data_IF_537892593876
#
_entry.id   IF_537892593876
#
_cell.length_a   1.000
_cell.length_b   1.000
_cell.length_c   1.000
_cell.angle_alpha   90.00
_cell.angle_beta   90.00
_cell.angle_gamma   90.00
#
_symmetry.space_group_name_H-M   'P 1'
#
loop_
_entity.id
_entity.type
_entity.pdbx_description
1 polymer ?
#
# COMPACT_ATOMS: atom_id res chain seq x y z
N UNK A 1 6.93 7.13 28.01
CA UNK A 1 6.63 6.39 26.85
C UNK A 1 5.80 6.18 25.46
N UNK A 2 5.17 7.35 25.02
CA UNK A 2 5.89 7.05 23.44
C UNK A 2 5.06 6.63 22.38
N UNK A 3 3.59 6.31 22.63
CA UNK A 3 2.84 5.60 21.70
C UNK A 3 2.21 6.35 20.59
N UNK A 4 3.09 7.75 20.46
CA UNK A 4 2.97 8.83 19.42
C UNK A 4 4.42 9.00 18.45
N UNK A 5 5.14 9.23 19.45
CA UNK A 5 6.10 9.76 18.38
C UNK A 5 6.73 8.60 17.83
N UNK A 6 6.74 8.56 16.41
CA UNK A 6 7.08 7.51 15.30
C UNK A 6 8.59 8.23 15.08
N UNK A 7 9.00 7.30 14.72
CA UNK A 7 10.68 7.17 14.40
C UNK A 7 10.66 8.47 13.38
N UNK A 8 11.56 9.24 13.32
CA UNK A 8 11.99 9.96 12.05
C UNK A 8 12.14 9.51 10.68
N UNK A 9 11.97 9.99 9.87
CA UNK A 9 12.07 9.40 8.23
C UNK A 9 13.04 10.66 6.99
N UNK A 10 13.21 10.11 6.25
CA UNK A 10 14.17 10.91 5.49
C UNK A 10 13.06 10.55 4.13
N UNK A 11 12.54 10.07 3.73
CA UNK A 11 11.75 9.62 2.56
C UNK A 11 10.32 10.66 2.43
N UNK A 12 9.95 12.00 1.98
CA UNK A 12 8.86 12.58 2.60
C UNK A 12 7.89 12.55 0.94
N UNK A 13 8.93 12.65 0.08
CA UNK A 13 7.77 12.33 -1.35
C UNK A 13 7.76 11.70 -1.68
N UNK A 14 6.58 10.85 -2.72
CA UNK A 14 6.28 9.92 -3.30
C UNK A 14 6.14 10.34 -4.70
N UNK A 15 7.06 9.82 -5.76
CA UNK A 15 7.00 10.05 -7.00
C UNK A 15 6.53 8.78 -7.77
N UNK A 16 5.29 8.95 -8.61
CA UNK A 16 4.54 7.70 -8.99
C UNK A 16 4.86 7.29 -10.32
N UNK A 17 5.93 7.83 -10.68
CA UNK A 17 6.05 7.63 -12.35
C UNK A 17 7.79 6.92 -12.47
N UNK A 18 8.58 6.96 -10.95
CA UNK A 18 9.00 5.85 -10.89
C UNK A 18 9.37 4.64 -9.61
N UNK A 19 9.19 3.55 -10.47
CA UNK A 19 9.34 2.04 -9.39
C UNK A 19 9.94 2.35 -8.44
N UNK A 20 11.71 2.55 -8.93
CA UNK A 20 12.39 2.32 -7.45
C UNK A 20 11.90 3.38 -6.55
N UNK A 21 11.95 4.60 -6.99
CA UNK A 21 11.30 5.85 -5.54
C UNK A 21 10.01 5.46 -4.87
N UNK A 22 8.68 5.29 -5.94
CA UNK A 22 7.26 4.56 -5.61
C UNK A 22 7.87 3.45 -4.02
N UNK A 23 8.26 2.77 -4.83
CA UNK A 23 8.60 1.15 -3.91
C UNK A 23 9.63 1.80 -2.40
N UNK A 24 10.52 2.54 -2.47
CA UNK A 24 11.35 2.94 -1.57
C UNK A 24 10.39 3.82 -0.58
N UNK A 25 9.53 5.19 -0.90
CA UNK A 25 8.51 5.39 -0.18
C UNK A 25 7.63 4.63 0.15
N UNK A 26 6.87 3.73 -0.55
CA UNK A 26 6.35 2.51 0.42
C UNK A 26 6.62 1.35 1.38
N UNK A 27 8.16 0.87 1.10
CA UNK A 27 8.58 -0.18 1.73
C UNK A 27 9.12 0.83 3.39
N UNK A 28 9.47 1.88 3.38
CA UNK A 28 9.72 2.87 4.38
C UNK A 28 8.50 2.89 5.43
N UNK A 29 7.86 3.26 4.92
CA UNK A 29 6.48 3.45 6.04
C UNK A 29 6.05 1.66 6.07
N UNK A 30 5.67 0.96 5.34
CA UNK A 30 4.54 -0.35 5.34
C UNK A 30 5.86 -1.25 5.25
N UNK A 31 6.48 -1.67 6.45
CA UNK A 31 7.31 -2.39 6.92
C UNK A 31 7.07 -3.88 7.03
N UNK A 32 6.04 -4.02 8.18
CA UNK A 32 5.96 -5.26 8.34
C UNK A 32 5.17 -6.13 7.46
N UNK A 33 5.31 -7.57 7.28
CA UNK A 33 4.68 -8.46 6.65
C UNK A 33 3.32 -8.46 6.97
N UNK A 34 2.86 -8.50 8.31
CA UNK A 34 1.67 -8.07 8.52
C UNK A 34 -0.06 -6.97 8.14
N UNK A 35 0.96 -5.83 7.96
CA UNK A 35 0.86 -4.92 7.06
C UNK A 35 0.83 -4.99 5.73
N UNK A 36 1.51 -5.53 4.95
CA UNK A 36 1.72 -6.02 3.87
C UNK A 36 -0.06 -6.92 3.21
N UNK A 37 0.38 -7.86 4.01
CA UNK A 37 -0.90 -9.06 3.87
C UNK A 37 -2.39 -8.36 3.64
N UNK A 38 -2.43 -7.31 5.22
CA UNK A 38 -3.73 -6.50 5.68
C UNK A 38 -4.44 -5.45 3.86
N UNK A 39 -3.14 -4.87 3.37
CA UNK A 39 -3.37 -3.92 2.31
C UNK A 39 -3.27 -5.21 1.45
N UNK A 40 -2.67 -5.88 0.62
CA UNK A 40 -2.83 -6.47 -0.45
C UNK A 40 -4.28 -7.33 -0.80
N UNK A 41 -4.92 -7.65 1.00
CA UNK A 41 -6.34 -8.51 1.11
C UNK A 41 -7.15 -7.07 0.10
N UNK A 42 -7.08 -6.17 1.29
CA UNK A 42 -8.35 -5.17 1.84
C UNK A 42 -8.42 -3.85 0.84
N UNK A 43 -7.11 -3.30 -0.18
CA UNK A 43 -7.07 -2.69 -0.86
C UNK A 43 -7.46 -3.40 -2.57
N UNK A 44 -7.54 -4.72 -2.88
CA UNK A 44 -8.11 -5.61 -3.62
C UNK A 44 -9.82 -5.89 -3.40
N UNK A 45 -9.81 -5.42 -2.74
CA UNK A 45 -11.28 -5.66 -1.86
C UNK A 45 -12.07 -4.09 -1.96
N UNK A 46 -11.38 -3.78 -1.66
CA UNK A 46 -11.65 -2.18 -1.86
C UNK A 46 -12.02 -1.52 -3.41
N UNK A 47 -10.81 -2.00 -3.99
CA UNK A 47 -11.00 -1.88 -5.60
C UNK A 47 -12.46 -2.66 -5.67
N UNK A 48 -12.27 -3.65 -5.78
CA UNK A 48 -13.67 -4.44 -6.32
C UNK A 48 -14.75 -3.76 -5.56
N UNK A 49 -14.89 -2.82 -4.43
CA UNK A 49 -16.10 -2.32 -4.31
C UNK A 49 -16.15 -1.00 -4.68
N UNK A 50 -15.36 -0.43 -5.62
CA UNK A 50 -15.62 0.55 -6.40
C UNK A 50 -15.41 0.01 -7.81
N UNK A 51 -15.35 -0.81 -8.30
CA UNK A 51 -15.97 -1.43 -9.12
C UNK A 51 -16.91 -1.52 -9.49
N UNK A 52 -17.91 -2.14 -8.13
CA UNK A 52 -19.32 -2.47 -7.79
C UNK A 52 -19.68 -0.99 -8.49
N UNK A 53 -19.36 0.00 -7.89
CA UNK A 53 -20.06 1.00 -7.62
C UNK A 53 -20.20 1.91 -9.31
N UNK A 54 -18.84 1.81 -9.75
CA UNK A 54 -18.90 2.42 -11.45
C UNK A 54 -20.08 1.42 -11.99
N UNK A 55 -20.02 0.15 -12.05
CA UNK A 55 -20.97 -0.57 -12.82
C UNK A 55 -22.32 -0.30 -12.22
N UNK A 56 -22.64 0.04 -10.97
CA UNK A 56 -23.70 0.27 -10.52
C UNK A 56 -24.52 1.48 -11.04
N UNK A 57 -23.54 2.60 -11.06
CA UNK A 57 -23.80 4.06 -11.64
C UNK A 57 -23.84 3.91 -13.33
N UNK A 58 -23.21 2.95 -13.58
CA UNK A 58 -23.50 3.29 -15.37
C UNK A 58 -24.59 1.97 -15.56
N UNK A 59 -25.18 1.73 -14.62
CA UNK A 59 -26.62 0.62 -14.84
C UNK A 59 -26.19 -0.64 -15.72
N UNK A 60 -24.95 -0.84 -14.71
CA UNK A 60 -25.02 -2.59 -14.90
C UNK A 60 -23.89 -2.75 -16.25
N UNK A 61 -23.15 -1.83 -17.15
CA UNK A 61 -22.63 -0.96 -17.90
C UNK A 61 -21.31 -2.05 -17.80
N UNK A 62 -20.77 -3.15 -18.59
CA UNK A 62 -19.56 -3.81 -18.33
C UNK A 62 -18.48 -2.93 -18.99
N UNK A 63 -18.88 -2.12 -20.00
CA UNK A 63 -17.92 -1.22 -20.59
C UNK A 63 -17.34 -0.12 -19.59
N UNK A 64 -17.87 0.78 -18.44
CA UNK A 64 -17.10 1.43 -17.92
C UNK A 64 -16.30 0.51 -16.52
N UNK A 65 -16.43 -0.34 -16.53
CA UNK A 65 -15.40 -1.41 -16.09
C UNK A 65 -14.36 -1.65 -16.26
N UNK A 66 -14.94 -2.35 -18.02
CA UNK A 66 -13.62 -2.60 -18.62
C UNK A 66 -12.22 -1.84 -19.06
N UNK A 67 -13.42 0.21 -19.24
CA UNK A 67 -12.37 1.19 -19.08
C UNK A 67 -11.39 1.74 -18.03
N UNK A 68 -12.19 1.28 -16.76
CA UNK A 68 -11.75 1.55 -15.48
C UNK A 68 -10.30 0.01 -15.54
N UNK A 69 -10.62 -0.71 -15.71
CA UNK A 69 -9.69 -1.76 -15.29
C UNK A 69 -8.48 -1.91 -16.52
N UNK A 70 -8.92 -1.23 -17.84
CA UNK A 70 -7.91 -1.00 -18.65
C UNK A 70 -7.04 0.09 -18.46
N UNK A 71 -7.17 1.41 -18.02
CA UNK A 71 -6.62 2.52 -16.92
C UNK A 71 -5.45 2.39 -16.40
N UNK A 72 -6.35 1.02 -14.90
CA UNK A 72 -5.19 0.85 -14.22
C UNK A 72 -4.24 -0.05 -14.80
N UNK A 73 -4.39 -0.89 -15.31
CA UNK A 73 -3.45 -1.92 -15.86
C UNK A 73 -2.63 -1.21 -16.71
N UNK A 74 -2.71 -0.38 -17.57
CA UNK A 74 -1.92 0.46 -18.54
C UNK A 74 -0.85 1.19 -17.29
N UNK A 75 -1.72 1.93 -16.34
CA UNK A 75 -0.55 2.48 -15.06
C UNK A 75 0.14 1.68 -14.56
N UNK A 76 -0.42 0.53 -14.87
CA UNK A 76 -0.23 -0.63 -13.38
C UNK A 76 1.58 -1.15 -14.32
N UNK A 77 1.42 -1.41 -15.44
CA UNK A 77 2.18 -2.17 -16.07
C UNK A 77 3.43 -0.74 -16.90
N UNK A 78 2.94 0.58 -17.17
CA UNK A 78 3.85 1.51 -17.18
C UNK A 78 4.81 2.10 -15.85
N UNK A 79 4.25 2.00 -14.96
CA UNK A 79 4.83 2.08 -13.52
C UNK A 79 6.11 0.35 -13.40
N UNK A 80 5.84 -0.37 -13.45
CA UNK A 80 6.39 -1.39 -13.44
C UNK A 80 7.33 -2.42 -14.40
N UNK A 81 7.61 -1.48 -15.60
CA UNK A 81 8.08 -1.85 -17.34
C UNK A 81 7.30 -3.40 -17.27
N UNK A 82 6.20 -3.79 -17.07
CA UNK A 82 5.71 -4.82 -17.33
C UNK A 82 5.55 -5.95 -16.47
N UNK A 83 6.66 -5.19 -15.44
CA UNK A 83 6.60 -6.94 -14.26
C UNK A 83 4.86 -7.19 -13.67
N UNK A 84 4.12 -6.14 -13.52
CA UNK A 84 2.78 -6.21 -13.12
C UNK A 84 1.61 -6.72 -14.29
N UNK A 85 2.16 -7.55 -15.05
CA UNK A 85 1.03 -8.24 -16.20
C UNK A 85 0.53 -8.96 -15.74
N UNK A 86 0.78 -9.88 -14.35
CA UNK A 86 0.15 -10.65 -13.69
C UNK A 86 -0.99 -9.95 -13.21
N UNK A 87 -0.73 -9.23 -12.47
CA UNK A 87 -1.53 -8.31 -11.69
C UNK A 87 -2.48 -7.55 -12.58
N UNK A 88 -2.32 -6.71 -13.68
CA UNK A 88 -3.58 -6.80 -14.66
C UNK A 88 -4.31 -7.51 -15.21
N UNK A 89 -4.05 -9.27 -15.07
CA UNK A 89 -5.09 -10.39 -15.00
C UNK A 89 -5.92 -10.27 -13.76
N UNK A 90 -5.76 -9.87 -12.59
CA UNK A 90 -6.36 -9.77 -11.19
C UNK A 90 -6.70 -8.68 -11.39
N UNK A 91 -6.74 -7.02 -12.15
CA UNK A 91 -7.43 -6.30 -12.17
C UNK A 91 -9.04 -6.71 -12.50
N UNK A 92 -9.03 -7.51 -14.17
CA UNK A 92 -9.56 -7.59 -14.88
C UNK A 92 -10.53 -8.60 -14.46
N UNK A 93 -10.10 -9.60 -13.44
CA UNK A 93 -10.76 -10.51 -12.82
C UNK A 93 -11.48 -10.00 -11.89
N UNK A 94 -11.23 -8.85 -10.55
CA UNK A 94 -12.08 -7.93 -10.04
C UNK A 94 -13.28 -7.54 -11.30
N UNK A 95 -12.71 -7.19 -12.17
CA UNK A 95 -13.55 -5.77 -12.98
C UNK A 95 -15.20 -7.11 -13.35
N UNK A 96 -14.55 -8.25 -14.22
CA UNK A 96 -15.57 -9.22 -14.37
C UNK A 96 -16.63 -9.38 -13.01
N UNK A 97 -15.36 -9.80 -11.89
CA UNK A 97 -16.58 -10.38 -11.07
C UNK A 97 -17.57 -9.31 -10.31
N UNK A 98 -17.13 -7.97 -10.48
CA UNK A 98 -18.07 -6.29 -9.64
C UNK A 98 -19.02 -6.32 -11.08
N UNK A 99 -19.04 -6.80 -12.17
CA UNK A 99 -20.08 -6.94 -12.80
C UNK A 99 -20.99 -7.95 -13.27
N UNK A 100 -20.51 -8.70 -12.65
CA UNK A 100 -21.35 -10.13 -12.55
C UNK A 100 -22.09 -10.12 -10.92
N UNK A 101 -21.71 -9.95 -10.08
CA UNK A 101 -22.76 -9.41 -9.02
C UNK A 101 -23.27 -8.31 -9.14
N UNK A 102 -23.12 -7.06 -9.95
CA UNK A 102 -23.81 -6.16 -10.34
C UNK A 102 -25.27 -6.72 -10.89
N UNK A 103 -25.02 -7.23 -11.79
CA UNK A 103 -25.95 -7.77 -12.54
C UNK A 103 -27.05 -9.26 -11.89
N UNK A 104 -25.92 -9.78 -11.29
CA UNK A 104 -26.99 -10.69 -9.99
C UNK A 104 -27.51 -9.96 -9.35
N UNK A 105 -27.11 -9.22 -8.40
CA UNK A 105 -28.29 -8.13 -7.45
C UNK A 105 -29.80 -7.75 -8.73
N UNK A 106 -29.70 -7.50 -9.87
CA UNK A 106 -31.01 -7.24 -10.71
C UNK A 106 -31.40 -5.65 -9.71
N UNK A 107 -30.64 -4.81 -9.28
CA UNK A 107 -30.92 -3.39 -8.88
C UNK A 107 -29.70 -2.71 -8.60
N UNK A 108 -29.17 -1.59 -9.16
CA UNK A 108 -28.26 -0.82 -9.54
C UNK A 108 -27.82 -0.17 -8.14
N UNK A 109 -29.66 0.19 -7.07
CA UNK A 109 -29.70 0.94 -5.83
C UNK A 109 -28.81 -0.44 -4.65
N UNK A 110 -29.16 -1.73 -4.80
CA UNK A 110 -28.70 -2.63 -4.18
C UNK A 110 -27.20 -2.58 -4.61
N UNK A 111 -26.90 -2.69 -5.40
CA UNK A 111 -25.48 -2.99 -6.10
C UNK A 111 -24.58 -1.90 -5.45
N UNK A 112 -25.05 -0.69 -6.01
CA UNK A 112 -24.42 0.94 -5.41
C UNK A 112 -24.09 0.53 -3.97
N UNK A 113 -25.21 0.24 -2.92
CA UNK A 113 -25.06 0.22 -1.69
C UNK A 113 -24.10 -1.31 -0.95
N UNK A 114 -24.01 -2.24 -1.56
CA UNK A 114 -23.19 -3.04 -1.45
C UNK A 114 -21.66 -2.95 -2.25
N UNK A 115 -22.12 -2.04 -2.78
CA UNK A 115 -20.43 -1.32 -3.25
C UNK A 115 -19.69 -0.11 -2.38
N UNK A 116 -20.51 0.47 -1.76
CA UNK A 116 -20.22 1.11 -0.99
C UNK A 116 -19.65 0.55 0.73
N UNK A 117 -20.14 -0.41 1.20
CA UNK A 117 -20.36 -1.30 2.38
C UNK A 117 -18.90 -2.02 2.35
N UNK A 118 -18.81 -2.35 0.80
CA UNK A 118 -17.58 -3.47 0.84
C UNK A 118 -16.16 -2.32 0.69
N UNK A 119 -16.10 -1.20 0.24
CA UNK A 119 -15.45 -0.09 0.27
C UNK A 119 -15.08 0.29 1.73
N UNK A 120 -15.93 0.70 2.63
CA UNK A 120 -16.12 1.38 4.00
C UNK A 120 -15.83 0.19 4.98
N UNK A 121 -16.28 -1.20 4.71
CA UNK A 121 -15.37 -2.54 5.92
C UNK A 121 -14.19 -2.05 5.36
N UNK A 122 -13.88 -2.53 3.69
CA UNK A 122 -12.05 -2.87 3.36
C UNK A 122 -11.32 -1.75 4.02
N UNK A 123 -11.79 -0.79 3.95
CA UNK A 123 -11.09 0.30 4.68
C UNK A 123 -10.68 0.51 6.07
N UNK A 124 -12.07 -0.10 6.63
CA UNK A 124 -12.06 0.06 8.00
C UNK A 124 -10.88 -1.07 8.57
N UNK A 125 -11.10 -2.05 7.53
CA UNK A 125 -10.10 -2.88 8.26
C UNK A 125 -8.78 -2.56 7.78
N UNK A 126 -8.29 -1.91 6.78
CA UNK A 126 -7.54 -1.36 6.35
C UNK A 126 -6.94 -0.39 7.65
N UNK A 127 -7.47 0.68 8.51
CA UNK A 127 -7.33 1.46 9.45
C UNK A 127 -7.05 0.75 10.75
N UNK A 128 -7.40 -1.00 10.88
CA UNK A 128 -7.53 -1.10 12.26
C UNK A 128 -6.04 -2.09 11.90
N UNK A 129 -5.43 -2.48 10.74
CA UNK A 129 -4.35 -3.08 10.03
C UNK A 129 -3.10 -2.14 10.14
N UNK A 130 -3.35 -0.28 9.84
CA UNK A 130 -2.46 0.54 10.50
C UNK A 130 -2.17 0.67 11.72
N UNK A 131 -3.45 0.57 12.55
CA UNK A 131 -3.39 0.82 14.17
C UNK A 131 -2.77 0.06 15.10
N UNK A 132 -2.40 -1.41 14.25
CA UNK A 132 -1.96 -2.25 14.96
C UNK A 132 -0.43 -2.77 14.63
N UNK A 133 0.08 -2.40 13.49
CA UNK A 133 1.47 -2.64 12.71
C UNK A 133 1.97 -1.78 11.66
N UNK A 134 1.24 -0.37 11.98
CA UNK A 134 2.30 0.61 11.61
C UNK A 134 3.31 1.73 12.46
N UNK A 135 4.59 1.16 12.34
CA UNK A 135 5.37 1.86 12.76
C UNK A 135 6.04 3.26 13.01
N UNK A 136 5.73 3.67 11.30
CA UNK A 136 6.15 5.29 10.31
C UNK A 136 4.83 5.43 9.99
N UNK A 137 4.56 6.69 10.05
CA UNK A 137 3.07 7.47 9.37
C UNK A 137 3.80 7.78 8.08
N UNK A 138 3.25 7.45 7.02
CA UNK A 138 3.59 8.04 5.82
C UNK A 138 2.98 9.30 5.40
N UNK A 139 3.25 10.12 5.34
CA UNK A 139 2.80 11.20 4.79
C UNK A 139 1.54 11.51 4.06
N UNK A 140 0.59 11.67 4.09
CA UNK A 140 -0.72 11.71 3.45
C UNK A 140 -0.66 12.32 1.86
N UNK A 141 -0.41 10.92 0.88
CA UNK A 141 -0.64 10.95 -0.59
C UNK A 141 -1.58 10.26 -1.09
N UNK A 142 -2.57 11.19 -1.70
CA UNK A 142 -4.02 10.51 -2.12
C UNK A 142 -3.31 9.23 -3.18
N UNK A 143 -2.62 9.96 -3.94
CA UNK A 143 -2.43 9.01 -5.21
C UNK A 143 -1.90 8.02 -4.65
N UNK A 144 -0.61 8.08 -3.74
CA UNK A 144 -0.30 6.74 -3.05
C UNK A 144 -1.52 5.64 -2.60
N UNK A 145 -2.05 6.16 -1.74
CA UNK A 145 -3.32 5.60 -0.76
C UNK A 145 -3.87 4.80 -2.07
N UNK A 146 -4.43 5.83 -2.66
CA UNK A 146 -5.65 5.05 -3.79
C UNK A 146 -5.40 4.23 -5.18
N UNK A 147 -4.69 4.73 -5.12
CA UNK A 147 -3.75 4.37 -7.30
C UNK A 147 -2.68 3.53 -6.99
N UNK A 148 -1.56 4.11 -6.24
CA UNK A 148 -0.60 2.98 -6.39
C UNK A 148 -0.34 1.68 -5.54
N UNK A 149 -0.75 2.04 -3.97
CA UNK A 149 -0.68 1.24 -3.12
C UNK A 149 -0.92 -0.03 -3.75
N UNK A 150 -1.91 -0.44 -4.63
CA UNK A 150 -2.68 -2.36 -5.28
C UNK A 150 -1.34 -2.98 -5.47
N UNK A 151 -0.93 -1.82 -6.26
CA UNK A 151 0.02 -2.53 -7.72
C UNK A 151 1.30 -2.52 -6.97
N UNK A 152 1.57 -1.56 -6.04
CA UNK A 152 2.86 -1.65 -5.08
C UNK A 152 3.48 -2.57 -3.94
N UNK A 153 2.07 -3.11 -3.66
CA UNK A 153 1.82 -3.93 -2.51
C UNK A 153 2.12 -5.51 -3.70
N UNK A 154 0.99 -5.89 -4.56
CA UNK A 154 1.72 -6.54 -5.40
C UNK A 154 3.45 -6.77 -5.50
N UNK A 155 3.95 -5.48 -6.18
CA UNK A 155 5.82 -5.67 -6.26
C UNK A 155 6.21 -5.75 -5.02
N UNK A 156 5.71 -5.62 -3.48
CA UNK A 156 6.48 -6.09 -2.89
C UNK A 156 6.32 -7.64 -2.40
N UNK A 157 5.51 -8.14 -2.88
CA UNK A 157 5.25 -9.72 -3.03
C UNK A 157 6.29 -9.78 -3.66
N UNK A 158 6.10 -9.24 -5.13
CA UNK A 158 7.61 -10.15 -6.33
C UNK A 158 8.47 -9.98 -5.67
N UNK A 159 8.92 -8.58 -4.86
CA UNK A 159 10.36 -8.65 -4.20
C UNK A 159 10.48 -9.76 -3.01
N UNK A 160 9.61 -9.46 -2.48
CA UNK A 160 9.76 -10.69 -1.41
C UNK A 160 9.96 -12.27 -1.97
N UNK A 161 9.20 -12.61 -2.96
CA UNK A 161 9.51 -13.78 -4.05
C UNK A 161 10.89 -14.10 -4.51
N UNK A 162 11.95 -12.98 -3.71
CA UNK A 162 12.88 -12.86 -5.08
C UNK A 162 13.15 -13.26 -6.65
N UNK A 163 11.96 -12.38 -7.03
CA UNK A 163 11.84 -12.58 -8.47
C UNK A 163 12.71 -11.22 -9.28
N UNK A 164 12.91 -9.81 -8.04
CA UNK A 164 14.14 -8.91 -8.70
C UNK A 164 14.75 -8.90 -7.83
N UNK A 165 16.21 -9.60 -7.81
CA UNK A 165 17.10 -9.51 -6.75
C UNK A 165 18.06 -8.03 -6.97
N UNK A 166 18.12 -7.44 -7.52
CA UNK A 166 18.27 -6.48 -7.68
C UNK A 166 17.62 -5.13 -7.46
N UNK A 167 16.65 -4.79 -8.07
CA UNK A 167 15.97 -4.23 -7.31
C UNK A 167 15.53 -4.33 -5.73
N UNK A 168 15.41 -5.32 -5.60
CA UNK A 168 15.11 -5.48 -3.59
C UNK A 168 16.29 -5.32 -3.57
N UNK A 169 17.46 -5.78 -3.31
CA UNK A 169 18.86 -5.38 -2.76
C UNK A 169 18.82 -3.52 -2.41
N UNK A 170 18.32 -2.78 -4.20
CA UNK A 170 18.53 -1.28 -3.98
C UNK A 170 17.92 -0.78 -3.36
N UNK A 171 16.36 -1.31 -2.98
CA UNK A 171 15.18 -0.65 -1.83
C UNK A 171 15.86 -1.18 -0.90
N UNK A 172 15.96 -2.14 -0.72
CA UNK A 172 16.32 -2.52 0.71
C UNK A 172 17.04 -1.75 1.12
N UNK A 173 18.60 -1.59 0.83
CA UNK A 173 19.37 -0.81 1.45
C UNK A 173 19.23 0.80 1.55
N UNK A 174 18.62 1.47 0.59
CA UNK A 174 17.80 2.79 0.44
C UNK A 174 17.02 2.90 1.78
N UNK A 175 15.87 1.90 2.08
CA UNK A 175 15.28 1.82 3.13
C UNK A 175 15.62 2.13 4.54
N UNK A 176 16.72 1.04 4.34
CA UNK A 176 17.69 1.08 5.55
C UNK A 176 18.36 2.33 6.06
N UNK A 177 19.17 2.74 4.58
CA UNK A 177 19.41 3.90 4.81
C UNK A 177 18.55 5.24 5.58
N UNK A 178 17.52 5.00 4.99
CA UNK A 178 16.67 6.21 5.02
C UNK A 178 15.60 6.36 6.63
N UNK A 179 15.69 4.90 7.03
CA UNK A 179 15.74 4.78 8.61
C UNK A 179 16.60 5.14 9.78
N UNK A 180 17.81 4.86 9.25
CA UNK A 180 18.84 4.61 10.08
C UNK A 180 19.61 6.06 10.14
N UNK A 181 19.44 6.96 8.61
CA UNK A 181 19.94 8.74 9.36
C UNK A 181 18.92 9.19 10.04
N UNK A 182 17.79 8.83 10.05
CA UNK A 182 17.33 9.72 10.60
C UNK A 182 16.91 8.97 12.69
N UNK A 183 17.76 8.07 12.68
CA UNK A 183 17.94 7.45 14.19
C UNK A 183 19.13 8.49 14.64
N UNK A 184 19.62 9.27 14.07
CA UNK A 184 21.06 9.90 14.25
C UNK A 184 21.99 9.13 14.89
N UNK A 185 23.13 10.12 14.79
CA UNK A 185 24.46 9.42 15.83
C UNK A 185 23.61 8.87 17.19
N UNK A 186 23.76 7.75 17.56
CA UNK A 186 23.43 6.59 18.75
C UNK A 186 24.42 7.54 19.77
N UNK A 187 23.85 8.63 20.51
CA UNK A 187 25.02 8.93 21.51
C UNK A 187 25.24 7.72 21.92
N UNK A 188 26.85 7.82 22.00
CA UNK A 188 27.02 6.41 23.28
C UNK A 188 26.47 6.79 24.56
N UNK A 189 26.33 5.26 25.08
CA UNK A 189 26.03 5.76 26.44
C UNK A 189 26.86 6.29 27.27
N UNK A 190 26.53 7.61 27.85
CA UNK A 190 27.40 8.33 27.88
C UNK A 190 28.06 7.63 29.56
N UNK A 191 29.09 7.54 29.53
CA UNK A 191 29.79 7.03 30.58
C UNK A 191 29.13 7.39 31.91
N UNK A 192 28.45 6.75 32.53
CA UNK A 192 28.39 6.98 34.11
C UNK A 192 29.09 7.18 34.70
N UNK A 193 30.08 8.26 34.70
CA UNK A 193 31.20 8.58 35.64
C UNK A 193 31.08 7.74 37.26
N UNK A 194 31.54 6.96 36.96
CA UNK A 194 31.90 6.28 38.21
C UNK A 194 32.23 7.19 39.47
N UNK A 195 31.27 8.04 40.14
CA UNK A 195 31.41 8.93 41.48
C UNK A 195 32.32 7.95 42.19
N UNK A 196 33.65 8.38 42.32
CA UNK A 196 34.51 7.59 43.69
C UNK A 196 34.08 8.72 44.84
N UNK A 197 33.83 7.64 45.33
CA UNK A 197 33.53 8.37 47.27
C UNK A 197 34.70 8.59 47.52
N UNK A 198 35.28 9.72 47.84
CA UNK A 198 36.47 9.75 48.89
C UNK A 198 35.70 11.13 49.15
N UNK A 199 35.22 11.11 50.72
CA UNK A 199 35.74 11.61 51.64
C UNK A 199 34.44 10.92 52.83
N UNK A 200 35.74 10.65 54.03
CA UNK A 200 34.99 10.13 55.13
C UNK A 200 36.11 9.29 55.92
#
# INVERSE_FOLDING_TARGET
MGLFRQPPTEVLTFDPLSLRSSMIYHRTYHHSLALHVNHLVFLNTYLFGILVLVCALNRGSFGAVYFVAIGYSAYSVALTEAYAVPYAGVIFALGLGAWRLTTALNSNEIAGLAGAGIVLCSFAAQLVGHAKYELYAAPPHLFHGFVAAPVLEFMSLVLRLGLLPQLKRDVDAEVARARGAAAGPMKPPGHVGSRTASDG
#
